data_IF_335674318701
#
_entry.id   IF_335674318701
#
_cell.length_a   1.000
_cell.length_b   1.000
_cell.length_c   1.000
_cell.angle_alpha   90.00
_cell.angle_beta   90.00
_cell.angle_gamma   90.00
#
_symmetry.space_group_name_H-M   'P 1'
#
loop_
_entity.id
_entity.type
_entity.pdbx_description
1 polymer ?
#
# COMPACT_ATOMS: atom_id res chain seq x y z
N UNK A 1 -12.38 -42.19 -71.21
CA UNK A 1 -11.34 -41.47 -71.07
C UNK A 1 -11.23 -40.17 -70.91
N UNK A 2 -10.85 -39.38 -69.89
CA UNK A 2 -10.71 -38.17 -69.15
C UNK A 2 -9.59 -37.98 -69.07
N UNK A 3 -8.82 -36.94 -69.40
CA UNK A 3 -8.29 -35.85 -68.19
C UNK A 3 -8.52 -34.28 -69.50
N UNK A 4 -8.94 -33.23 -68.52
CA UNK A 4 -7.99 -32.34 -67.98
C UNK A 4 -8.41 -31.36 -67.30
N UNK A 5 -9.23 -31.59 -65.88
CA UNK A 5 -9.33 -30.78 -65.25
C UNK A 5 -8.65 -30.19 -64.57
N UNK A 6 -7.31 -30.21 -64.93
CA UNK A 6 -6.23 -30.17 -64.09
C UNK A 6 -5.54 -28.39 -64.43
N UNK A 7 -5.98 -27.79 -65.05
CA UNK A 7 -5.11 -26.74 -65.34
C UNK A 7 -5.53 -25.51 -64.40
N UNK A 8 -6.81 -25.50 -63.87
CA UNK A 8 -7.19 -24.20 -63.12
C UNK A 8 -6.51 -24.30 -61.63
N UNK A 9 -6.07 -25.48 -61.36
CA UNK A 9 -5.38 -25.72 -60.16
C UNK A 9 -3.99 -25.49 -59.63
N UNK A 10 -3.03 -25.42 -60.63
CA UNK A 10 -2.00 -24.68 -60.37
C UNK A 10 -1.66 -23.41 -60.43
N UNK A 11 -2.37 -22.40 -60.74
CA UNK A 11 -2.66 -21.01 -60.26
C UNK A 11 -2.37 -20.77 -58.39
N UNK A 12 -2.47 -21.32 -57.98
CA UNK A 12 -2.87 -21.36 -56.42
C UNK A 12 -1.47 -21.80 -55.99
N UNK A 13 -0.23 -22.09 -56.43
CA UNK A 13 1.17 -22.71 -55.85
C UNK A 13 2.27 -21.30 -55.92
N UNK A 14 1.86 -20.85 -57.11
CA UNK A 14 3.07 -19.62 -57.40
C UNK A 14 3.03 -18.08 -56.66
N UNK A 15 2.05 -17.63 -55.91
CA UNK A 15 2.09 -16.71 -54.96
C UNK A 15 2.30 -17.01 -53.78
N UNK A 16 2.68 -18.49 -52.87
CA UNK A 16 3.18 -18.70 -51.93
C UNK A 16 4.29 -18.16 -51.61
N UNK A 17 5.31 -17.95 -52.71
CA UNK A 17 6.95 -18.30 -52.83
C UNK A 17 7.73 -16.56 -52.91
N UNK A 18 6.90 -15.59 -53.14
CA UNK A 18 7.43 -14.29 -53.38
C UNK A 18 7.36 -13.34 -51.77
N UNK A 19 7.46 -14.04 -50.70
CA UNK A 19 7.55 -12.87 -49.28
C UNK A 19 8.91 -12.96 -48.63
N UNK A 20 10.02 -14.24 -48.98
CA UNK A 20 11.15 -14.54 -48.30
C UNK A 20 12.35 -13.93 -48.63
N UNK A 21 12.23 -12.79 -49.27
CA UNK A 21 13.67 -12.20 -49.16
C UNK A 21 13.48 -10.32 -48.42
N UNK A 22 13.51 -10.48 -47.37
CA UNK A 22 13.43 -9.50 -45.96
C UNK A 22 15.00 -9.35 -45.72
N UNK A 23 16.16 -9.23 -46.04
CA UNK A 23 17.72 -10.09 -45.73
C UNK A 23 18.21 -8.37 -45.35
N UNK A 24 18.28 -7.86 -44.39
CA UNK A 24 19.66 -7.01 -43.57
C UNK A 24 19.88 -6.24 -44.93
N UNK A 25 19.32 -5.06 -44.48
CA UNK A 25 20.09 -3.44 -44.52
C UNK A 25 21.41 -3.57 -43.72
N UNK A 26 22.27 -3.91 -43.80
CA UNK A 26 23.43 -3.68 -42.36
C UNK A 26 23.79 -1.97 -42.89
N UNK A 27 23.55 -1.12 -42.23
CA UNK A 27 23.88 0.50 -42.48
C UNK A 27 24.51 0.59 -41.50
N UNK A 28 26.14 0.70 -41.83
CA UNK A 28 27.22 0.80 -40.62
C UNK A 28 26.97 2.22 -40.06
N UNK A 29 26.50 2.08 -38.86
CA UNK A 29 26.57 3.20 -37.62
C UNK A 29 27.48 3.71 -37.34
N UNK A 30 28.36 4.95 -37.40
CA UNK A 30 29.37 5.03 -36.57
C UNK A 30 29.73 5.12 -35.51
N UNK A 31 31.15 4.24 -34.87
CA UNK A 31 30.68 4.24 -33.52
C UNK A 31 30.86 5.61 -32.65
N UNK A 32 29.62 5.74 -32.05
CA UNK A 32 30.04 6.77 -31.29
C UNK A 32 30.07 6.21 -29.58
N UNK A 33 30.92 6.53 -28.63
CA UNK A 33 31.47 6.29 -27.68
C UNK A 33 30.10 6.13 -26.96
N UNK A 34 30.21 4.78 -25.79
CA UNK A 34 29.81 4.57 -24.76
C UNK A 34 30.07 5.33 -23.85
N UNK A 35 29.66 6.76 -23.42
CA UNK A 35 29.13 7.68 -22.06
C UNK A 35 27.40 6.94 -21.64
N UNK A 36 27.88 6.35 -20.68
CA UNK A 36 26.46 5.76 -19.91
C UNK A 36 26.48 7.34 -19.48
N UNK A 37 25.36 7.81 -20.33
CA UNK A 37 24.66 8.94 -19.10
C UNK A 37 23.13 8.17 -19.35
N UNK A 38 23.26 7.14 -17.94
CA UNK A 38 22.03 7.00 -17.03
C UNK A 38 21.20 8.40 -17.07
N UNK A 39 20.61 8.78 -17.83
CA UNK A 39 19.67 9.79 -17.84
C UNK A 39 18.78 9.29 -16.82
N UNK A 40 18.29 9.72 -15.74
CA UNK A 40 17.68 9.02 -14.69
C UNK A 40 15.96 9.32 -15.77
N UNK A 41 15.36 8.16 -15.43
CA UNK A 41 14.34 8.27 -15.69
C UNK A 41 13.63 9.05 -14.71
N UNK A 42 12.98 9.99 -15.54
CA UNK A 42 12.16 11.43 -14.49
C UNK A 42 11.07 10.56 -14.04
N UNK A 43 11.17 9.44 -13.00
CA UNK A 43 9.94 9.07 -12.24
C UNK A 43 8.86 10.20 -12.80
N UNK A 44 7.89 9.64 -13.53
CA UNK A 44 6.71 10.22 -13.35
C UNK A 44 6.39 10.82 -12.31
N UNK A 45 6.29 11.89 -11.64
CA UNK A 45 5.74 12.40 -10.19
C UNK A 45 4.49 11.71 -9.92
N UNK A 46 4.55 10.57 -8.95
CA UNK A 46 3.41 9.57 -9.18
C UNK A 46 2.24 10.16 -8.29
N UNK A 47 1.17 9.94 -9.76
CA UNK A 47 -0.11 10.40 -9.69
C UNK A 47 -0.59 10.31 -8.19
N UNK A 48 -0.70 8.86 -7.40
CA UNK A 48 -0.80 8.64 -6.44
C UNK A 48 0.26 8.59 -5.58
N UNK A 49 0.12 9.60 -4.39
CA UNK A 49 1.24 9.59 -3.09
C UNK A 49 1.55 8.38 -2.38
N UNK A 50 0.28 7.72 -2.10
CA UNK A 50 1.15 6.37 -1.40
C UNK A 50 -0.10 5.17 -2.43
N UNK A 51 0.37 3.90 -2.83
CA UNK A 51 -0.16 2.70 -3.00
C UNK A 51 0.35 1.68 -2.79
N UNK A 52 -0.15 0.41 -1.81
CA UNK A 52 -0.01 -0.23 -1.11
C UNK A 52 -1.12 -1.45 -1.37
N UNK A 53 -0.59 -2.65 -1.89
CA UNK A 53 -1.65 -3.93 -2.36
C UNK A 53 -1.51 -4.63 -1.16
N UNK A 54 -2.12 -5.53 -0.68
CA UNK A 54 -2.48 -6.44 0.87
C UNK A 54 -2.93 -7.79 0.02
N UNK A 55 -2.28 -8.24 -0.08
CA UNK A 55 -2.42 -10.06 -0.06
C UNK A 55 -3.09 -10.61 1.02
N UNK A 56 -4.32 -11.40 1.45
CA UNK A 56 -4.73 -11.98 2.29
C UNK A 56 -4.63 -13.27 2.17
N UNK A 57 -4.97 -13.57 1.00
CA UNK A 57 -5.40 -15.48 0.55
C UNK A 57 -5.26 -15.18 -0.96
N UNK A 58 -5.28 -16.62 -1.37
CA UNK A 58 -5.40 -16.19 -2.71
C UNK A 58 -6.67 -15.75 -3.52
N UNK A 59 -6.82 -14.53 -4.15
CA UNK A 59 -7.67 -14.27 -4.48
C UNK A 59 -8.46 -13.34 -3.78
N UNK A 60 -8.16 -13.20 -2.81
CA UNK A 60 -8.47 -11.90 -2.02
C UNK A 60 -7.22 -11.02 -1.63
N UNK A 61 -7.92 -10.19 -2.23
CA UNK A 61 -6.72 -8.66 -1.80
C UNK A 61 -7.28 -7.54 -1.58
N UNK A 62 -6.46 -6.29 -0.83
CA UNK A 62 -7.12 -4.69 -0.46
C UNK A 62 -6.01 -4.22 -0.94
N UNK A 63 -6.39 -3.11 -1.99
CA UNK A 63 -5.94 -1.98 -2.12
C UNK A 63 -5.83 -0.83 -1.58
N UNK A 64 -4.66 0.32 -1.00
CA UNK A 64 -4.88 1.56 -0.42
C UNK A 64 -4.18 2.17 -1.15
N UNK A 65 -4.85 3.13 -1.66
CA UNK A 65 -4.70 4.33 -2.82
C UNK A 65 -4.82 5.87 -2.18
N UNK A 66 -3.35 6.60 -2.09
CA UNK A 66 -4.34 8.14 -2.13
C UNK A 66 -3.70 9.24 -2.74
N UNK A 67 -4.28 10.35 -2.30
CA UNK A 67 -4.69 11.40 -3.49
C UNK A 67 -4.03 12.74 -2.17
N UNK A 68 -4.15 13.98 -3.01
CA UNK A 68 -3.91 14.98 -2.10
C UNK A 68 -1.95 15.43 -2.49
N UNK A 69 -2.19 16.62 -1.95
CA UNK A 69 -0.46 17.02 -2.27
C UNK A 69 -0.42 17.88 -1.26
N UNK A 70 1.21 18.16 -0.95
CA UNK A 70 1.34 18.69 0.13
C UNK A 70 2.05 17.92 1.32
N UNK A 71 3.06 18.44 2.02
CA UNK A 71 4.06 17.51 3.39
C UNK A 71 3.22 17.50 4.76
N UNK A 72 1.58 17.97 4.96
CA UNK A 72 1.07 17.93 5.93
C UNK A 72 -0.52 18.46 5.61
N UNK A 73 -0.96 17.40 4.51
CA UNK A 73 -1.81 17.87 3.47
C UNK A 73 -3.18 17.33 3.82
N UNK A 74 -4.36 17.60 3.97
CA UNK A 74 -5.26 17.48 3.76
C UNK A 74 -5.26 16.65 2.34
N UNK A 75 -6.46 15.50 2.23
CA UNK A 75 -6.22 14.98 1.09
C UNK A 75 -7.58 13.28 1.39
N UNK A 76 -6.90 12.50 0.33
CA UNK A 76 -7.89 11.51 0.99
C UNK A 76 -7.69 9.85 0.12
N UNK A 77 -8.22 9.27 0.47
CA UNK A 77 -7.31 7.49 0.18
C UNK A 77 -8.86 6.65 0.08
N UNK A 78 -8.72 5.97 -0.59
CA UNK A 78 -9.75 4.84 -1.32
C UNK A 78 -9.19 2.98 -0.25
N UNK A 79 -9.41 2.66 0.04
CA UNK A 79 -9.69 1.51 0.51
C UNK A 79 -10.28 0.54 -0.60
N UNK A 80 -9.85 -0.39 -1.63
CA UNK A 80 -10.37 -1.04 -2.77
C UNK A 80 -10.32 -2.61 -2.40
N UNK A 81 -11.21 -3.40 -2.26
CA UNK A 81 -11.05 -4.64 -1.95
C UNK A 81 -11.63 -5.31 -2.92
N UNK A 82 -10.94 -6.26 -3.83
CA UNK A 82 -10.81 -7.76 -4.75
C UNK A 82 -11.06 -8.83 -3.99
N UNK A 83 -11.92 -9.29 -4.46
CA UNK A 83 -11.95 -10.96 -4.30
C UNK A 83 -12.52 -10.97 -5.63
N UNK A 84 -11.24 -12.00 -6.60
CA UNK A 84 -11.46 -12.27 -7.81
C UNK A 84 -12.10 -13.00 -8.05
N UNK A 85 -12.23 -14.25 -7.09
CA UNK A 85 -12.41 -16.05 -7.08
C UNK A 85 -14.28 -15.69 -7.29
N UNK A 86 -14.37 -14.41 -6.69
CA UNK A 86 -16.22 -14.39 -6.69
C UNK A 86 -16.32 -13.26 -7.79
N UNK A 87 -15.79 -12.66 -8.23
CA UNK A 87 -15.90 -11.02 -8.59
C UNK A 87 -16.27 -9.83 -8.07
N UNK A 88 -16.18 -10.28 -7.07
CA UNK A 88 -16.67 -9.11 -6.10
C UNK A 88 -15.66 -8.34 -5.75
N UNK A 89 -16.06 -6.69 -5.97
CA UNK A 89 -15.36 -5.34 -5.43
C UNK A 89 -16.04 -5.21 -4.39
N UNK A 90 -14.89 -4.13 -4.13
CA UNK A 90 -15.98 -2.86 -3.07
C UNK A 90 -14.91 -1.89 -2.67
N UNK A 91 -15.44 -0.80 -2.23
CA UNK A 91 -14.25 0.34 -2.31
C UNK A 91 -15.16 1.34 -1.43
N UNK A 92 -13.69 1.86 -0.43
CA UNK A 92 -14.44 2.81 0.45
C UNK A 92 -13.93 3.91 0.27
N UNK A 93 -14.37 5.45 0.10
CA UNK A 93 -13.66 6.63 0.06
C UNK A 93 -13.45 7.03 1.60
N UNK A 94 -12.32 8.05 1.78
CA UNK A 94 -11.70 8.40 3.14
C UNK A 94 -11.15 9.84 3.23
N UNK A 95 -11.80 10.75 3.50
CA UNK A 95 -10.68 11.87 4.20
C UNK A 95 -10.22 11.84 5.08
N UNK A 96 -9.10 12.63 4.59
CA UNK A 96 -7.71 12.29 5.51
C UNK A 96 -7.12 13.97 5.69
N UNK A 97 -6.82 13.74 7.38
CA UNK A 97 -5.87 14.74 7.72
C UNK A 97 -4.33 14.60 7.65
N UNK A 98 -3.42 15.05 7.10
CA UNK A 98 -1.80 14.16 7.09
C UNK A 98 -1.14 13.41 5.97
N UNK A 99 -0.38 12.68 5.72
CA UNK A 99 -0.16 11.64 5.00
C UNK A 99 -0.09 10.29 5.44
N UNK A 100 -0.31 9.25 4.10
CA UNK A 100 -0.44 7.76 4.90
C UNK A 100 1.07 7.60 4.58
N UNK A 101 2.06 7.03 5.56
CA UNK A 101 3.29 6.45 5.50
C UNK A 101 3.27 5.02 5.33
N UNK A 102 2.12 3.91 5.98
CA UNK A 102 2.46 2.61 5.61
C UNK A 102 0.79 2.50 5.82
N UNK A 103 0.51 0.79 5.06
CA UNK A 103 -0.46 0.32 5.37
C UNK A 103 -0.30 -1.25 5.55
N UNK A 104 -0.91 -1.96 6.47
CA UNK A 104 -1.16 -3.52 7.01
C UNK A 104 -2.20 -4.11 7.27
N UNK A 105 -2.32 -5.19 7.42
CA UNK A 105 -3.73 -6.36 7.72
C UNK A 105 -3.04 -6.94 8.49
N UNK A 106 -3.88 -6.93 10.11
CA UNK A 106 -3.73 -7.94 11.46
C UNK A 106 -4.97 -8.38 11.49
N UNK A 107 -5.62 -9.18 12.19
CA UNK A 107 -6.84 -9.61 12.83
C UNK A 107 -6.04 -9.64 13.94
N UNK A 108 -6.87 -8.89 14.66
CA UNK A 108 -5.74 -8.61 16.68
C UNK A 108 -6.86 -9.60 17.24
N UNK A 109 -8.24 -9.53 17.10
CA UNK A 109 -9.48 -10.06 17.54
C UNK A 109 -9.25 -11.82 17.74
N UNK A 110 -8.48 -11.99 16.48
CA UNK A 110 -8.67 -13.56 16.19
C UNK A 110 -10.03 -13.81 15.48
N UNK A 111 -10.72 -13.16 14.80
CA UNK A 111 -12.22 -13.32 14.41
C UNK A 111 -11.99 -13.88 12.55
N UNK A 112 -11.04 -13.71 12.02
CA UNK A 112 -10.79 -14.29 10.93
C UNK A 112 -11.09 -13.31 9.92
N UNK A 113 -11.85 -12.15 10.07
CA UNK A 113 -11.86 -10.63 9.41
C UNK A 113 -10.79 -10.15 8.72
N UNK A 114 -10.58 -9.56 7.62
CA UNK A 114 -9.43 -8.56 7.57
C UNK A 114 -9.50 -7.36 7.98
N UNK A 115 -8.82 -7.23 8.82
CA UNK A 115 -8.55 -5.73 9.43
C UNK A 115 -7.44 -4.89 9.01
N UNK A 116 -7.55 -3.83 8.39
CA UNK A 116 -6.40 -2.70 7.54
C UNK A 116 -6.28 -1.53 8.92
N UNK A 117 -5.44 -1.55 8.78
CA UNK A 117 -4.47 -0.50 9.52
C UNK A 117 -3.83 0.19 8.86
N UNK A 118 -3.93 1.75 8.59
CA UNK A 118 -3.67 2.92 7.66
C UNK A 118 -3.23 3.86 8.72
N UNK A 119 -1.92 3.94 8.79
CA UNK A 119 -0.95 4.59 9.31
C UNK A 119 -0.65 6.25 8.90
N UNK A 120 -1.17 7.05 9.64
CA UNK A 120 -1.40 8.46 9.10
C UNK A 120 0.01 9.24 9.86
N UNK A 121 0.66 10.31 9.27
CA UNK A 121 1.33 10.99 9.65
C UNK A 121 1.51 12.49 9.56
N UNK A 122 0.92 13.48 10.74
CA UNK A 122 0.79 14.44 10.96
C UNK A 122 1.80 15.52 11.49
N UNK A 123 2.09 16.87 11.12
CA UNK A 123 3.19 17.80 11.90
C UNK A 123 4.49 17.18 11.67
N UNK A 124 4.75 16.41 10.84
CA UNK A 124 6.24 15.85 10.66
C UNK A 124 6.61 14.15 11.76
N UNK A 125 5.95 14.32 12.73
CA UNK A 125 6.19 13.27 13.96
C UNK A 125 4.91 12.98 14.50
N UNK A 126 3.72 13.30 14.50
CA UNK A 126 2.57 12.77 15.36
C UNK A 126 1.90 11.25 14.14
N UNK A 127 1.96 10.02 15.11
CA UNK A 127 1.35 9.15 14.11
C UNK A 127 0.16 9.02 14.88
N UNK A 128 -0.83 8.45 13.45
CA UNK A 128 -2.25 7.99 14.16
C UNK A 128 -2.46 6.82 13.16
N UNK A 129 -3.69 6.33 13.45
CA UNK A 129 -4.24 4.98 12.85
C UNK A 129 -5.42 4.90 12.71
N UNK A 130 -5.96 4.67 11.22
CA UNK A 130 -7.45 4.48 10.89
C UNK A 130 -7.54 3.41 10.53
N UNK A 131 -8.02 2.56 11.27
CA UNK A 131 -8.80 0.96 11.70
C UNK A 131 -9.71 0.78 10.65
N UNK A 132 -9.98 -0.10 9.79
CA UNK A 132 -11.39 -0.53 9.10
C UNK A 132 -10.85 -2.38 9.14
N UNK A 133 -12.21 -2.96 9.85
CA UNK A 133 -12.60 -4.38 9.43
C UNK A 133 -13.63 -4.56 8.42
N UNK A 134 -13.04 -5.61 7.67
CA UNK A 134 -13.92 -5.52 6.35
C UNK A 134 -14.70 -7.31 7.42
N UNK A 135 -16.32 -6.63 6.76
CA UNK A 135 -17.09 -7.80 7.21
C UNK A 135 -18.48 -7.51 7.09
N UNK A 136 -19.34 -8.70 6.74
CA UNK A 136 -20.44 -8.17 6.08
C UNK A 136 -20.32 -8.07 4.84
N UNK A 137 -19.61 -7.77 4.14
CA UNK A 137 -19.58 -7.19 2.69
C UNK A 137 -19.16 -5.93 2.77
N UNK A 138 -18.68 -5.12 3.94
CA UNK A 138 -18.88 -3.93 4.26
C UNK A 138 -17.47 -3.30 4.83
N UNK A 139 -16.70 -2.06 4.96
CA UNK A 139 -15.94 -1.60 5.37
C UNK A 139 -16.73 -1.21 6.72
N UNK A 140 -16.17 -1.60 7.83
CA UNK A 140 -16.52 -1.09 9.28
C UNK A 140 -15.56 -0.32 9.84
N UNK A 141 -15.69 1.18 10.17
CA UNK A 141 -14.60 1.55 11.20
C UNK A 141 -14.60 1.84 12.24
N UNK A 142 -12.92 1.05 12.67
CA UNK A 142 -13.46 0.84 14.23
C UNK A 142 -12.29 2.25 14.53
N UNK A 143 -12.60 2.71 16.08
CA UNK A 143 -12.24 3.94 16.19
C UNK A 143 -11.04 4.06 17.04
N UNK A 144 -9.73 4.35 16.58
CA UNK A 144 -8.45 4.04 17.46
C UNK A 144 -8.16 5.08 18.56
N UNK A 145 -8.11 4.34 19.68
CA UNK A 145 -7.80 5.26 20.91
C UNK A 145 -6.90 6.31 20.77
N UNK A 146 -7.16 7.66 21.51
CA UNK A 146 -6.27 8.59 21.38
C UNK A 146 -5.35 8.84 22.36
N UNK A 147 -4.57 9.55 22.45
CA UNK A 147 -3.37 9.24 23.84
C UNK A 147 -4.38 10.32 24.85
N UNK A 148 -4.17 9.58 26.39
CA UNK A 148 -4.43 9.74 27.27
C UNK A 148 -4.36 11.42 27.62
N UNK A 149 -5.25 12.18 28.40
CA UNK A 149 -5.22 13.64 28.56
C UNK A 149 -3.35 13.73 29.67
N UNK A 150 -2.70 12.86 29.96
CA UNK A 150 -2.07 12.51 31.07
C UNK A 150 -0.77 11.84 30.01
N UNK A 151 -0.61 11.20 29.21
CA UNK A 151 0.02 10.64 28.03
C UNK A 151 0.59 11.62 27.42
N UNK A 152 -0.82 12.83 26.79
CA UNK A 152 -0.19 14.05 26.03
C UNK A 152 0.79 14.91 26.14
N UNK A 153 0.37 14.89 28.01
CA UNK A 153 1.45 16.11 28.33
C UNK A 153 3.08 15.69 28.71
N UNK A 154 3.64 14.88 27.90
CA UNK A 154 4.92 14.37 27.95
C UNK A 154 4.69 13.72 26.50
N UNK A 155 4.66 13.94 25.52
CA UNK A 155 4.21 13.50 24.22
C UNK A 155 5.35 13.92 23.56
N UNK A 156 6.32 13.09 22.84
CA UNK A 156 7.19 13.78 21.77
C UNK A 156 7.01 13.56 20.30
N UNK A 157 5.80 12.99 20.20
CA UNK A 157 5.56 12.22 18.71
C UNK A 157 6.88 11.27 18.33
N UNK A 158 7.25 11.55 17.06
CA UNK A 158 7.94 10.44 16.54
C UNK A 158 7.37 9.17 16.78
N UNK A 159 6.58 8.39 16.49
CA UNK A 159 5.60 7.34 17.10
C UNK A 159 6.54 6.29 16.59
N UNK A 160 6.44 4.82 16.57
CA UNK A 160 6.58 4.02 16.56
C UNK A 160 5.51 2.70 16.18
N UNK A 161 4.58 2.48 15.14
CA UNK A 161 3.47 1.25 15.28
C UNK A 161 4.72 0.50 15.18
N UNK A 162 4.30 -0.68 16.09
CA UNK A 162 5.15 -2.21 15.87
C UNK A 162 4.44 -3.13 16.15
N UNK A 163 4.61 -4.42 15.17
CA UNK A 163 3.20 -5.58 15.73
C UNK A 163 4.58 -6.76 15.94
N UNK A 164 4.38 -7.16 17.23
CA UNK A 164 5.41 -8.22 17.48
C UNK A 164 4.19 -9.91 18.52
N UNK A 165 4.40 -10.51 17.72
CA UNK A 165 3.79 -11.76 18.61
C UNK A 165 2.42 -11.85 18.46
N UNK A 166 1.85 -11.34 17.38
CA UNK A 166 0.16 -10.70 16.95
C UNK A 166 -0.12 -9.42 18.26
N UNK A 167 0.32 -8.91 18.76
CA UNK A 167 0.14 -7.74 19.90
C UNK A 167 0.60 -6.50 18.62
N UNK A 168 -0.32 -5.45 19.11
CA UNK A 168 0.06 -3.70 18.46
C UNK A 168 0.81 -3.09 19.65
N UNK A 169 1.86 -2.58 19.21
CA UNK A 169 2.71 -1.65 20.23
C UNK A 169 2.76 -0.28 19.71
N UNK A 170 2.60 0.89 20.34
CA UNK A 170 2.72 2.03 19.81
C UNK A 170 4.25 2.69 20.92
N UNK A 171 5.34 2.80 20.49
CA UNK A 171 6.01 3.88 21.24
C UNK A 171 6.68 5.01 20.57
N UNK A 172 6.83 6.20 21.93
CA UNK A 172 7.46 7.30 21.10
C UNK A 172 8.27 7.78 22.31
N UNK A 173 9.23 9.11 22.27
CA UNK A 173 9.59 9.88 23.27
C UNK A 173 9.09 10.64 24.47
N UNK A 174 9.49 10.45 25.31
CA UNK A 174 8.72 11.09 26.56
C UNK A 174 9.23 12.39 26.85
N UNK A 175 9.05 13.99 26.62
CA UNK A 175 9.04 15.38 26.87
C UNK A 175 8.60 15.80 27.88
N UNK A 176 8.94 16.87 28.15
CA UNK A 176 8.18 18.00 28.99
C UNK A 176 8.12 16.95 30.91
N UNK A 177 9.00 16.15 31.18
CA UNK A 177 8.75 15.33 32.22
C UNK A 177 8.86 16.15 33.62
N UNK A 178 8.46 15.77 34.56
CA UNK A 178 8.37 16.58 35.76
C UNK A 178 9.10 15.20 36.79
N UNK A 179 9.04 14.03 36.37
CA UNK A 179 9.24 13.02 37.39
C UNK A 179 10.39 12.44 36.65
N UNK A 180 11.24 12.28 38.12
CA UNK A 180 12.71 11.86 38.89
C UNK A 180 12.71 10.29 37.85
N UNK A 181 11.83 9.38 37.48
CA UNK A 181 11.91 8.12 37.34
C UNK A 181 11.49 7.95 35.43
N UNK A 182 10.86 9.07 35.09
CA UNK A 182 10.48 8.85 33.10
C UNK A 182 11.67 10.14 32.70
N UNK A 183 12.60 10.10 32.50
CA UNK A 183 13.34 11.01 31.56
C UNK A 183 13.07 11.58 30.28
N UNK A 184 13.58 12.85 30.47
CA UNK A 184 13.45 13.26 29.06
C UNK A 184 13.92 12.44 28.10
N UNK A 185 13.62 12.14 27.04
CA UNK A 185 14.11 10.85 25.61
C UNK A 185 14.11 9.69 26.61
N UNK A 186 13.63 9.37 27.13
CA UNK A 186 13.67 7.84 27.66
C UNK A 186 12.06 7.34 26.40
N UNK A 187 11.62 6.09 26.35
CA UNK A 187 11.21 5.70 25.54
C UNK A 187 9.43 5.27 26.45
N UNK A 188 8.42 5.80 25.88
CA UNK A 188 6.81 5.30 26.55
C UNK A 188 6.62 4.18 25.53
N UNK A 189 6.29 3.18 26.16
CA UNK A 189 5.79 1.87 25.48
C UNK A 189 4.03 1.90 25.43
N UNK A 190 3.26 1.30 24.60
CA UNK A 190 1.76 0.92 24.88
C UNK A 190 1.37 -0.05 24.26
N UNK A 191 0.76 -0.96 24.77
CA UNK A 191 0.25 -2.02 24.16
C UNK A 191 -0.98 -1.90 24.01
N UNK A 192 -1.99 -1.94 22.43
CA UNK A 192 -2.94 -1.97 22.11
C UNK A 192 -3.92 -3.44 21.39
N UNK A 193 -5.11 -3.75 22.56
CA UNK A 193 -5.81 -4.98 22.29
C UNK A 193 -6.85 -5.02 21.90
N UNK A 194 -7.35 -5.35 20.91
CA UNK A 194 -8.70 -5.15 20.17
C UNK A 194 -9.88 -6.09 20.68
N UNK A 195 -11.02 -6.30 20.72
CA UNK A 195 -11.86 -7.33 21.28
C UNK A 195 -13.05 -6.84 20.56
N UNK A 196 -13.54 -7.16 19.67
CA UNK A 196 -14.48 -6.83 18.39
C UNK A 196 -14.13 -5.44 18.23
N UNK A 197 -15.05 -4.57 18.23
CA UNK A 197 -14.85 -3.27 17.54
C UNK A 197 -14.27 -2.28 18.63
N UNK A 198 -13.60 -2.63 20.03
CA UNK A 198 -12.94 -1.81 21.10
C UNK A 198 -11.82 -2.10 21.60
N UNK A 199 -10.77 -1.05 20.86
CA UNK A 199 -9.45 -1.33 21.76
C UNK A 199 -9.16 -0.92 23.43
N UNK A 200 -8.33 -1.66 23.95
CA UNK A 200 -7.67 -1.18 25.29
C UNK A 200 -6.42 -1.15 24.83
N UNK A 201 -6.22 -0.06 26.07
CA UNK A 201 -4.23 -0.01 25.82
C UNK A 201 -4.02 0.23 27.36
N UNK A 202 -2.97 -0.45 27.42
CA UNK A 202 -1.92 -0.90 28.31
C UNK A 202 -0.52 -0.50 28.37
N UNK A 203 -0.30 0.45 29.67
CA UNK A 203 1.13 0.51 29.56
C UNK A 203 2.51 -0.27 30.06
N UNK A 204 3.43 -0.09 28.85
CA UNK A 204 4.58 -1.09 29.68
C UNK A 204 5.38 -0.99 30.57
N UNK A 205 5.32 -1.02 31.66
CA UNK A 205 6.35 -0.59 32.25
C UNK A 205 7.82 -1.36 32.13
N UNK A 206 9.00 -0.67 31.95
CA UNK A 206 10.27 -1.65 32.38
C UNK A 206 10.42 -1.92 33.52
#
# INVERSE_FOLDING_TARGET
>A
MKPLKYISQQSALLVGLLFLFACNTKEAVPAVNAGEDRSAVKKNADHFAFYKDIAIKPGLNFEVVSWGKGVDSIGGYLLLMSDSTKSNYKSLSVEREGIITDAWNMDLDNDGNPELYIELQSKKTVKDLNVYEYSGGSFNKISFPPLSSRAKKTYGGNDKFMIKNGELFRSYPIVNSTDTAAKNGSEKMLLYRLRGNTFSIDEITK
#
